data_IF_951270431851
#
_entry.id   IF_951270431851
#
_cell.length_a   1.000
_cell.length_b   1.000
_cell.length_c   1.000
_cell.angle_alpha   90.00
_cell.angle_beta   90.00
_cell.angle_gamma   90.00
#
_symmetry.space_group_name_H-M   'P 1'
#
loop_
_entity.id
_entity.type
_entity.pdbx_description
1 polymer ?
#
# COMPACT_ATOMS: atom_id res chain seq x y z
N UNK A 1 -9.02 9.22 0.99
CA UNK A 1 -8.52 9.52 -0.37
C UNK A 1 -9.59 10.06 -1.47
N UNK A 2 -9.33 11.11 -2.28
CA UNK A 2 -10.41 11.28 -3.27
C UNK A 2 -9.94 11.25 -4.29
N UNK A 3 -8.74 11.26 -4.80
CA UNK A 3 -8.24 12.01 -6.08
C UNK A 3 -8.10 11.00 -6.97
N UNK A 4 -7.33 9.65 -6.30
CA UNK A 4 -7.29 8.48 -6.84
C UNK A 4 -8.64 7.69 -6.78
N UNK A 5 -9.08 6.75 -7.43
CA UNK A 5 -8.84 6.91 -9.35
C UNK A 5 -9.79 7.96 -9.82
N UNK A 6 -8.59 8.45 -10.93
CA UNK A 6 -9.01 10.32 -11.51
C UNK A 6 -10.56 9.92 -12.10
N UNK A 7 -11.46 10.18 -11.78
CA UNK A 7 -13.09 10.99 -11.77
C UNK A 7 -12.93 11.15 -13.40
N UNK A 8 -14.03 10.14 -14.37
CA UNK A 8 -14.02 10.50 -15.56
C UNK A 8 -14.75 11.69 -15.73
N UNK A 9 -13.72 12.74 -16.91
CA UNK A 9 -14.46 13.92 -17.12
C UNK A 9 -13.27 15.21 -16.22
N UNK A 10 -12.50 14.60 -15.39
CA UNK A 10 -11.78 15.93 -14.75
C UNK A 10 -11.13 15.78 -16.09
N UNK A 11 -10.59 17.43 -15.74
CA UNK A 11 -9.61 18.10 -16.35
C UNK A 11 -7.99 17.68 -15.44
N UNK A 12 -7.49 17.08 -16.49
CA UNK A 12 -5.94 16.71 -15.55
C UNK A 12 -4.70 17.49 -16.47
N UNK A 13 -3.72 18.23 -15.53
CA UNK A 13 -2.29 18.45 -16.06
C UNK A 13 -1.51 17.16 -16.13
N UNK A 14 -0.54 17.24 -17.34
CA UNK A 14 0.24 16.27 -17.24
C UNK A 14 1.65 16.87 -17.40
N UNK A 15 2.59 16.78 -16.43
CA UNK A 15 3.60 17.25 -16.40
C UNK A 15 4.83 16.82 -15.74
N UNK A 16 6.12 17.03 -16.39
CA UNK A 16 7.52 17.02 -16.05
C UNK A 16 8.10 15.49 -16.94
N UNK A 17 8.86 15.42 -17.48
CA UNK A 17 9.82 15.24 -18.52
C UNK A 17 9.80 14.00 -18.10
N UNK A 18 9.33 13.10 -17.40
CA UNK A 18 9.44 11.68 -17.38
C UNK A 18 7.91 11.24 -17.64
N UNK A 19 6.53 12.33 -17.76
CA UNK A 19 5.53 11.72 -17.83
C UNK A 19 5.37 11.83 -19.61
N UNK A 20 6.40 12.42 -20.08
CA UNK A 20 6.15 12.75 -21.82
C UNK A 20 7.42 12.11 -22.43
N UNK A 21 8.14 11.20 -21.54
CA UNK A 21 9.72 10.70 -21.86
C UNK A 21 9.64 9.83 -23.40
N UNK A 22 10.70 10.21 -24.01
CA UNK A 22 10.43 10.12 -25.46
C UNK A 22 11.40 8.91 -25.70
N UNK A 23 10.96 7.28 -25.88
CA UNK A 23 11.64 6.21 -26.20
C UNK A 23 12.36 6.30 -27.54
N UNK A 24 14.02 6.67 -27.32
CA UNK A 24 14.31 6.80 -28.53
C UNK A 24 15.30 5.77 -28.89
N UNK A 25 14.50 4.55 -29.68
CA UNK A 25 15.05 3.19 -29.63
C UNK A 25 16.24 3.30 -30.57
N UNK A 26 16.36 3.73 -31.37
CA UNK A 26 17.85 3.99 -32.19
C UNK A 26 18.77 4.48 -31.35
N UNK A 27 19.03 5.58 -30.74
CA UNK A 27 20.33 6.17 -30.07
C UNK A 27 20.25 4.51 -28.77
N UNK A 28 19.40 4.07 -28.06
CA UNK A 28 19.73 3.27 -27.22
C UNK A 28 19.87 1.51 -28.09
N UNK A 29 19.59 1.80 -28.80
CA UNK A 29 20.17 0.18 -29.89
C UNK A 29 21.54 0.29 -30.10
N UNK A 30 22.27 1.32 -30.51
CA UNK A 30 23.89 2.10 -30.46
C UNK A 30 24.57 1.91 -29.67
N UNK A 31 23.74 2.24 -28.22
CA UNK A 31 24.54 2.71 -26.92
C UNK A 31 24.38 1.61 -25.89
N UNK A 32 24.69 0.59 -25.52
CA UNK A 32 24.89 -0.56 -24.23
C UNK A 32 24.44 0.13 -23.19
N UNK A 33 25.10 1.44 -23.07
CA UNK A 33 25.09 2.41 -21.58
C UNK A 33 24.53 3.17 -21.51
N UNK A 34 23.20 3.44 -21.86
CA UNK A 34 22.12 4.27 -22.05
C UNK A 34 21.02 3.35 -21.72
N UNK A 35 20.23 4.34 -20.70
CA UNK A 35 18.69 3.78 -20.46
C UNK A 35 17.84 5.15 -20.32
N UNK A 36 16.74 5.33 -19.92
CA UNK A 36 15.77 6.35 -20.07
C UNK A 36 14.48 5.77 -18.50
N UNK A 37 14.01 6.41 -18.56
CA UNK A 37 12.46 6.22 -17.34
C UNK A 37 12.40 5.31 -17.48
N UNK A 38 12.00 4.19 -18.41
CA UNK A 38 11.28 2.75 -18.77
C UNK A 38 12.10 2.23 -18.56
N UNK A 39 13.62 2.15 -19.44
CA UNK A 39 14.16 0.74 -19.63
C UNK A 39 15.92 1.17 -18.91
N UNK A 40 16.58 0.64 -18.53
CA UNK A 40 17.49 0.54 -18.02
C UNK A 40 18.55 0.28 -18.87
N UNK A 41 19.99 0.93 -18.84
CA UNK A 41 21.20 0.73 -19.68
C UNK A 41 21.58 -0.91 -19.43
N UNK A 42 22.83 -1.35 -20.17
CA UNK A 42 23.53 -2.59 -19.90
C UNK A 42 23.03 -3.75 -20.67
N UNK A 43 23.60 -4.58 -20.10
CA UNK A 43 23.70 -6.19 -21.16
C UNK A 43 22.26 -6.81 -20.83
N UNK A 44 21.24 -6.90 -19.76
CA UNK A 44 20.17 -7.43 -19.79
C UNK A 44 18.61 -6.28 -20.03
N UNK A 45 18.95 -5.97 -21.00
CA UNK A 45 17.38 -4.49 -21.18
C UNK A 45 16.83 -5.26 -22.39
N UNK A 46 16.29 -4.70 -22.35
CA UNK A 46 15.16 -4.66 -23.75
C UNK A 46 14.62 -3.59 -24.37
N UNK A 47 15.05 -3.09 -25.84
CA UNK A 47 14.84 -1.93 -26.32
C UNK A 47 13.63 -1.78 -27.00
N UNK A 48 12.40 -1.76 -26.89
CA UNK A 48 11.00 -2.01 -27.32
C UNK A 48 11.10 -0.81 -28.64
N UNK A 49 10.35 -1.33 -29.60
CA UNK A 49 9.92 -0.50 -30.87
C UNK A 49 9.60 0.84 -30.58
N UNK A 50 8.59 0.75 -29.86
CA UNK A 50 7.57 1.89 -29.16
C UNK A 50 7.45 1.70 -27.82
N UNK A 51 7.34 2.54 -26.35
CA UNK A 51 6.69 2.57 -25.17
C UNK A 51 5.79 4.15 -25.33
N UNK A 52 4.70 3.88 -25.21
CA UNK A 52 3.64 4.57 -24.90
C UNK A 52 3.85 5.60 -24.02
N UNK A 53 4.19 6.66 -23.83
CA UNK A 53 4.93 7.81 -22.43
C UNK A 53 2.74 7.69 -21.83
N UNK A 54 3.41 7.79 -20.02
CA UNK A 54 2.41 8.23 -19.58
C UNK A 54 1.08 9.61 -20.03
N UNK A 55 1.74 10.66 -21.01
CA UNK A 55 0.85 11.52 -21.50
C UNK A 55 0.17 10.68 -22.98
N UNK A 56 0.69 10.22 -23.51
CA UNK A 56 0.60 9.63 -24.66
C UNK A 56 -1.02 8.45 -24.29
N UNK A 57 -0.41 7.59 -22.90
CA UNK A 57 -1.18 6.57 -22.77
C UNK A 57 -3.02 7.01 -22.12
N UNK A 58 -2.80 8.42 -21.66
CA UNK A 58 -4.24 8.92 -21.15
C UNK A 58 -4.88 9.72 -22.33
N UNK A 59 -5.12 9.22 -23.79
CA UNK A 59 -5.36 9.69 -24.69
C UNK A 59 -7.06 10.00 -24.97
N UNK A 60 -7.67 8.99 -23.82
CA UNK A 60 -9.22 9.28 -23.77
C UNK A 60 -9.25 9.99 -22.62
N UNK A 61 -8.58 10.79 -22.13
CA UNK A 61 -9.05 11.84 -20.86
C UNK A 61 -8.56 13.13 -21.04
N UNK A 62 -9.44 14.01 -20.56
CA UNK A 62 -9.34 15.60 -21.09
C UNK A 62 -7.92 16.05 -20.27
N UNK A 63 -6.84 16.24 -20.80
CA UNK A 63 -5.59 16.09 -20.76
C UNK A 63 -5.08 17.78 -21.51
N UNK A 64 -4.56 17.97 -20.40
CA UNK A 64 -3.22 19.39 -20.67
C UNK A 64 -2.06 18.84 -20.51
N UNK A 65 -1.24 18.61 -21.63
CA UNK A 65 0.23 18.13 -21.58
C UNK A 65 1.49 19.15 -21.93
N UNK A 66 2.41 19.00 -20.99
CA UNK A 66 3.95 19.91 -20.81
C UNK A 66 4.93 18.69 -20.91
N UNK A 67 5.65 18.52 -21.55
CA UNK A 67 6.73 18.17 -21.51
C UNK A 67 8.26 18.66 -21.22
N UNK A 68 8.88 18.42 -20.52
CA UNK A 68 9.99 18.63 -19.96
C UNK A 68 9.52 19.32 -18.28
N UNK A 69 10.64 19.99 -18.14
CA UNK A 69 10.74 20.36 -16.71
C UNK A 69 10.70 22.09 -16.83
N UNK A 70 9.75 22.12 -17.61
CA UNK A 70 9.76 23.66 -17.24
C UNK A 70 8.29 23.79 -16.36
N UNK A 71 8.79 24.74 -15.50
CA UNK A 71 7.90 25.14 -14.07
C UNK A 71 6.94 25.62 -14.62
N UNK A 72 7.08 27.02 -15.10
CA UNK A 72 6.31 28.35 -16.03
C UNK A 72 5.42 27.30 -16.56
N UNK A 73 5.52 26.84 -17.39
CA UNK A 73 4.79 26.16 -18.32
C UNK A 73 3.87 24.75 -17.64
N UNK A 74 4.66 24.42 -16.75
CA UNK A 74 3.49 23.37 -15.42
C UNK A 74 2.34 23.86 -14.77
N UNK A 75 2.76 25.10 -14.23
CA UNK A 75 1.89 26.03 -13.64
C UNK A 75 1.04 26.44 -14.59
N UNK A 76 0.58 26.94 -15.41
CA UNK A 76 0.18 27.45 -16.13
C UNK A 76 -0.91 26.31 -16.98
N UNK A 77 -0.15 25.27 -17.21
CA UNK A 77 -0.76 23.56 -17.44
C UNK A 77 -1.95 23.07 -16.50
N UNK A 78 -1.48 23.08 -15.25
CA UNK A 78 -2.31 23.10 -13.93
C UNK A 78 -3.35 24.36 -13.99
N UNK A 79 -3.18 25.66 -14.23
CA UNK A 79 -4.46 26.87 -13.68
C UNK A 79 -5.62 26.36 -14.31
N UNK A 80 -6.49 25.52 -13.16
CA UNK A 80 -7.85 24.78 -13.23
C UNK A 80 -7.56 24.18 -13.86
N UNK A 81 -6.88 22.92 -13.81
CA UNK A 81 -7.06 21.44 -13.53
C UNK A 81 -7.51 21.19 -12.50
N UNK A 82 -8.39 19.93 -12.81
CA UNK A 82 -9.02 19.32 -11.12
C UNK A 82 -7.64 18.61 -10.61
N UNK A 83 -6.29 18.57 -10.95
CA UNK A 83 -5.48 17.43 -10.63
C UNK A 83 -4.49 17.48 -11.64
N UNK A 84 -3.40 17.34 -11.18
CA UNK A 84 -1.98 17.63 -11.73
C UNK A 84 -1.46 15.87 -11.29
N UNK A 85 -1.29 15.17 -12.43
CA UNK A 85 -0.36 13.98 -12.59
C UNK A 85 1.35 14.98 -13.01
N UNK A 86 2.12 14.61 -12.28
CA UNK A 86 3.06 15.36 -12.05
C UNK A 86 4.26 13.83 -11.69
N UNK A 87 5.59 13.32 -12.81
CA UNK A 87 6.10 12.29 -13.31
C UNK A 87 7.72 12.80 -13.03
N UNK A 88 8.25 12.31 -12.37
CA UNK A 88 9.94 11.94 -12.41
C UNK A 88 10.39 10.81 -12.20
N UNK A 89 11.54 10.81 -12.87
CA UNK A 89 12.04 9.44 -12.83
C UNK A 89 13.64 9.24 -12.44
N UNK A 90 14.43 8.33 -12.30
CA UNK A 90 15.77 8.35 -12.22
C UNK A 90 16.16 6.87 -13.33
N UNK A 91 17.16 7.67 -14.09
CA UNK A 91 17.96 6.74 -15.31
C UNK A 91 18.92 6.15 -14.36
N UNK A 92 19.37 4.32 -14.93
CA UNK A 92 20.42 3.53 -14.59
C UNK A 92 20.75 3.28 -15.33
N UNK A 93 22.08 2.57 -15.26
CA UNK A 93 22.65 1.12 -16.51
C UNK A 93 23.56 0.65 -15.50
N UNK A 94 23.29 -0.97 -15.79
CA UNK A 94 24.79 -1.90 -15.93
C UNK A 94 25.88 -0.87 -15.77
N UNK A 95 27.06 -1.43 -14.71
CA UNK A 95 28.25 -1.35 -14.47
C UNK A 95 28.26 0.50 -13.58
N UNK A 96 27.28 1.11 -13.51
CA UNK A 96 27.47 2.35 -12.59
C UNK A 96 26.43 2.42 -11.57
N UNK A 97 26.81 2.78 -10.49
CA UNK A 97 25.69 2.93 -9.14
C UNK A 97 25.13 4.19 -9.72
N UNK A 98 23.94 4.86 -9.35
CA UNK A 98 23.64 6.16 -9.03
C UNK A 98 24.29 6.80 -8.03
N UNK A 99 24.43 8.01 -8.78
CA UNK A 99 25.35 9.14 -7.71
C UNK A 99 24.62 9.84 -6.57
N UNK A 100 23.21 9.35 -6.36
CA UNK A 100 21.67 9.95 -5.44
C UNK A 100 20.27 9.06 -5.89
N UNK A 101 19.78 8.80 -4.69
CA UNK A 101 18.43 8.61 -4.79
C UNK A 101 17.65 9.43 -5.12
N UNK A 102 17.58 10.72 -5.02
CA UNK A 102 16.71 11.57 -5.83
C UNK A 102 16.18 10.98 -7.22
N UNK A 103 15.52 11.85 -7.18
CA UNK A 103 14.84 11.68 -9.10
C UNK A 103 15.71 12.62 -9.36
N UNK A 104 15.25 12.79 -11.10
CA UNK A 104 16.42 13.34 -11.90
C UNK A 104 15.31 14.87 -12.31
N UNK A 105 13.91 14.65 -11.88
CA UNK A 105 13.52 15.95 -12.12
C UNK A 105 12.88 16.59 -10.50
N UNK A 106 13.59 15.75 -9.49
CA UNK A 106 13.64 16.16 -7.84
C UNK A 106 13.07 17.56 -7.87
N UNK A 107 13.80 18.48 -8.19
CA UNK A 107 13.85 20.03 -8.13
C UNK A 107 12.41 21.08 -8.24
N UNK A 108 12.30 20.18 -9.59
CA UNK A 108 10.99 20.56 -10.48
C UNK A 108 10.15 19.87 -9.78
N UNK A 109 9.93 18.82 -9.12
CA UNK A 109 8.89 18.09 -8.43
C UNK A 109 8.43 18.87 -7.27
N UNK A 110 9.78 19.34 -6.74
CA UNK A 110 9.67 20.12 -5.25
C UNK A 110 9.12 21.55 -5.26
N UNK A 111 9.36 22.16 -6.28
CA UNK A 111 8.85 23.43 -6.53
C UNK A 111 7.34 23.43 -7.09
N UNK A 112 6.83 22.48 -8.09
CA UNK A 112 5.40 22.03 -8.72
C UNK A 112 4.57 22.16 -7.71
N UNK A 113 5.16 20.82 -6.65
CA UNK A 113 3.68 20.51 -5.61
C UNK A 113 3.88 21.68 -4.57
N UNK A 114 4.71 22.38 -4.47
CA UNK A 114 4.46 24.00 -3.30
C UNK A 114 4.30 24.96 -4.26
N UNK A 115 3.73 25.00 -5.17
CA UNK A 115 3.30 26.11 -6.25
C UNK A 115 2.15 25.58 -7.06
N UNK A 116 1.36 24.76 -6.69
CA UNK A 116 -0.01 24.16 -7.35
C UNK A 116 -1.13 24.27 -6.20
N UNK A 117 -2.02 25.05 -6.62
CA UNK A 117 -3.52 25.14 -6.06
C UNK A 117 -4.34 23.41 -5.83
N UNK A 118 -3.98 22.58 -7.02
CA UNK A 118 -4.59 21.57 -7.49
C UNK A 118 -3.86 20.03 -6.45
N UNK A 119 -5.01 19.26 -6.56
CA UNK A 119 -4.37 18.01 -6.03
C UNK A 119 -3.33 17.25 -6.93
N UNK A 120 -2.31 17.22 -6.40
CA UNK A 120 -1.15 16.50 -7.02
C UNK A 120 -1.17 15.02 -7.14
N UNK A 121 -0.85 14.44 -7.74
CA UNK A 121 -0.56 12.82 -7.77
C UNK A 121 0.59 12.60 -8.73
N UNK A 122 1.93 12.36 -7.73
CA UNK A 122 2.99 11.94 -8.11
C UNK A 122 3.40 10.48 -8.42
N UNK A 123 4.31 10.59 -9.98
CA UNK A 123 4.28 9.28 -10.32
C UNK A 123 6.17 9.32 -10.24
N UNK A 124 6.70 8.34 -9.66
CA UNK A 124 7.92 7.87 -9.68
C UNK A 124 8.16 7.03 -10.92
N UNK A 125 9.25 7.22 -10.92
CA UNK A 125 9.52 6.04 -12.24
C UNK A 125 11.08 5.43 -12.26
N UNK A 126 11.23 4.60 -11.19
CA UNK A 126 12.74 4.61 -10.59
C UNK A 126 13.12 2.99 -10.38
N UNK A 127 14.27 2.85 -10.42
CA UNK A 127 15.26 1.61 -10.15
C UNK A 127 15.39 0.98 -9.12
N UNK A 128 15.03 0.83 -8.02
CA UNK A 128 15.16 0.27 -6.72
C UNK A 128 14.23 1.88 -5.82
N UNK A 129 15.44 1.67 -4.70
CA UNK A 129 15.19 2.75 -3.53
C UNK A 129 15.24 4.34 -3.61
N UNK A 130 14.39 5.05 -3.37
CA UNK A 130 14.49 6.37 -3.94
C UNK A 130 14.14 7.54 -2.36
N UNK A 131 14.67 8.67 -2.38
CA UNK A 131 14.02 10.11 -2.01
C UNK A 131 12.65 10.25 -2.41
N UNK A 132 11.52 10.91 -1.66
CA UNK A 132 10.14 11.19 -2.17
C UNK A 132 9.85 12.28 -1.27
N UNK A 133 10.83 13.31 -0.49
CA UNK A 133 9.53 14.13 0.06
C UNK A 133 8.78 14.96 -0.47
N UNK A 134 8.54 15.19 -1.41
CA UNK A 134 7.56 15.73 -2.39
C UNK A 134 6.32 15.16 -1.66
N UNK A 135 6.46 13.72 -1.43
CA UNK A 135 5.49 13.12 -1.02
C UNK A 135 4.67 13.44 0.10
N UNK A 136 5.48 13.80 0.84
CA UNK A 136 4.96 14.57 2.04
C UNK A 136 3.60 15.67 1.63
N UNK A 137 3.93 16.56 0.81
CA UNK A 137 2.58 17.45 0.38
C UNK A 137 1.95 17.10 -0.71
N UNK A 138 1.95 16.14 -1.87
CA UNK A 138 1.64 15.59 -2.66
C UNK A 138 -0.19 14.96 -2.09
N UNK A 139 -0.93 15.01 -2.96
CA UNK A 139 -2.53 14.30 -2.60
C UNK A 139 -2.25 12.95 -2.69
N UNK A 140 -1.68 12.16 -3.71
CA UNK A 140 -1.15 10.77 -3.82
C UNK A 140 0.53 10.53 -4.78
N UNK A 141 0.72 9.55 -4.20
CA UNK A 141 2.29 8.84 -4.90
C UNK A 141 1.93 7.56 -5.22
N UNK A 142 2.28 7.22 -6.61
CA UNK A 142 2.46 6.24 -7.00
C UNK A 142 3.79 6.17 -7.52
N UNK A 143 4.73 4.66 -7.22
CA UNK A 143 6.06 4.28 -7.18
C UNK A 143 5.66 3.19 -8.32
N UNK A 144 5.90 3.54 -9.57
CA UNK A 144 6.94 2.84 -10.53
C UNK A 144 7.90 2.47 -10.77
N UNK A 145 8.07 0.98 -10.96
CA UNK A 145 9.56 0.26 -10.99
C UNK A 145 9.46 0.68 -11.96
N UNK A 146 10.75 0.17 -13.23
CA UNK A 146 10.88 -0.08 -14.88
C UNK A 146 9.75 -1.17 -15.14
N UNK A 147 8.51 -1.13 -15.60
CA UNK A 147 7.44 -1.20 -16.07
C UNK A 147 7.56 -1.92 -17.38
N UNK A 148 8.47 -1.70 -18.10
CA UNK A 148 8.78 -2.29 -19.44
C UNK A 148 8.00 -1.48 -20.64
N UNK A 149 7.79 -2.23 -21.44
CA UNK A 149 7.14 -1.44 -23.20
C UNK A 149 5.89 -1.37 -22.59
N UNK A 150 5.18 -1.78 -21.79
CA UNK A 150 3.34 -1.09 -21.39
C UNK A 150 3.57 -0.07 -20.31
N UNK A 151 4.30 0.74 -20.08
CA UNK A 151 4.53 1.38 -18.67
C UNK A 151 3.37 2.55 -18.87
N UNK A 152 3.27 3.49 -19.92
CA UNK A 152 1.97 4.41 -20.00
C UNK A 152 0.92 3.63 -20.03
N UNK A 153 0.75 2.56 -20.46
CA UNK A 153 -0.77 1.92 -20.61
C UNK A 153 -1.10 1.51 -19.39
N UNK A 154 -0.51 0.92 -18.56
CA UNK A 154 -0.25 0.19 -17.00
C UNK A 154 -0.23 1.42 -16.37
N UNK A 155 0.06 2.55 -16.52
CA UNK A 155 -0.12 3.35 -15.33
C UNK A 155 -1.42 4.02 -15.66
N UNK A 156 -1.87 4.47 -16.69
CA UNK A 156 -3.37 5.23 -17.20
C UNK A 156 -4.48 3.92 -16.77
N UNK A 157 -4.34 2.58 -16.83
CA UNK A 157 -4.79 1.41 -16.67
C UNK A 157 -5.40 2.14 -14.76
N UNK A 158 -4.15 1.90 -14.25
CA UNK A 158 -4.22 2.29 -12.64
C UNK A 158 -4.53 3.70 -12.49
N UNK A 159 -4.32 4.92 -12.79
CA UNK A 159 -5.08 6.29 -12.74
C UNK A 159 -6.14 6.58 -12.87
N UNK A 160 -6.63 5.89 -14.28
CA UNK A 160 -8.20 5.83 -14.18
C UNK A 160 -9.23 4.54 -13.87
N UNK A 161 -8.57 4.10 -13.00
CA UNK A 161 -9.31 3.15 -12.29
C UNK A 161 -9.96 1.87 -13.00
N UNK A 162 -9.09 1.62 -13.78
CA UNK A 162 -9.20 0.15 -14.67
C UNK A 162 -8.54 -0.92 -14.36
N UNK A 163 -7.47 -0.85 -13.65
CA UNK A 163 -6.94 -1.61 -12.72
C UNK A 163 -6.34 -1.17 -11.34
N UNK A 164 -6.73 -2.04 -10.64
CA UNK A 164 -6.20 -1.91 -8.89
C UNK A 164 -4.52 -1.98 -8.46
N UNK A 165 -4.33 -0.82 -8.03
CA UNK A 165 -2.66 -0.77 -7.51
C UNK A 165 -2.46 -2.26 -6.59
N UNK A 166 -2.59 -3.34 -7.17
CA UNK A 166 -1.91 -4.26 -6.13
C UNK A 166 -0.45 -4.60 -5.73
N UNK A 167 0.15 -3.51 -5.92
CA UNK A 167 1.80 -3.53 -5.68
C UNK A 167 2.03 -3.54 -4.14
N UNK A 168 2.90 -4.00 -3.72
CA UNK A 168 3.44 -3.60 -2.46
C UNK A 168 5.30 -3.35 -2.41
N UNK A 169 5.81 -2.63 -1.77
CA UNK A 169 7.35 -2.24 -1.89
C UNK A 169 8.19 -3.61 -1.52
N UNK A 170 8.94 -3.80 -2.66
CA UNK A 170 9.95 -5.14 -2.39
C UNK A 170 11.43 -4.36 -1.23
N UNK A 171 11.34 -2.86 -1.75
CA UNK A 171 12.36 -2.42 -0.76
C UNK A 171 12.00 -1.21 0.45
N UNK A 172 12.95 -0.93 1.08
CA UNK A 172 12.47 0.80 1.96
C UNK A 172 12.50 1.91 1.29
N UNK A 173 11.60 2.75 1.03
CA UNK A 173 11.85 4.34 0.85
C UNK A 173 12.56 5.07 2.11
N UNK A 174 13.78 5.18 2.02
CA UNK A 174 14.00 6.66 3.05
C UNK A 174 13.87 7.85 3.06
N UNK A 175 13.86 8.58 4.41
CA UNK A 175 13.14 9.67 4.39
C UNK A 175 14.82 10.30 3.62
N UNK A 176 16.01 10.55 3.79
CA UNK A 176 17.36 10.80 3.05
C UNK A 176 18.36 9.46 2.54
N UNK A 177 19.28 10.26 2.24
CA UNK A 177 20.04 9.11 1.70
C UNK A 177 21.45 8.74 2.54
N UNK A 178 21.21 9.52 3.88
CA UNK A 178 22.36 9.55 4.77
C UNK A 178 21.88 7.84 5.83
N UNK A 179 20.36 7.68 5.48
CA UNK A 179 19.57 7.12 6.40
C UNK A 179 20.00 5.19 5.93
N UNK A 180 20.38 5.24 4.46
CA UNK A 180 20.75 4.14 4.25
C UNK A 180 22.45 3.51 4.45
N UNK A 181 22.82 2.47 3.52
CA UNK A 181 23.99 2.08 4.10
C UNK A 181 24.66 2.46 2.53
N UNK A 182 25.58 3.19 2.92
CA UNK A 182 26.77 4.35 1.99
C UNK A 182 27.63 3.63 1.10
N UNK A 183 27.41 4.20 -0.11
CA UNK A 183 28.59 3.32 -1.20
C UNK A 183 30.00 3.21 -0.63
N UNK A 184 30.53 2.28 -1.07
CA UNK A 184 31.96 1.52 -0.71
C UNK A 184 33.09 2.96 -1.73
N UNK A 185 33.60 4.26 -1.33
CA UNK A 185 34.97 4.66 -1.88
C UNK A 185 36.23 4.18 -2.29
N UNK A 186 36.52 2.67 -1.78
CA UNK A 186 37.40 1.83 -2.50
C UNK A 186 36.96 0.46 -2.75
N UNK A 187 38.25 0.14 -3.57
CA UNK A 187 38.16 -1.04 -4.20
C UNK A 187 37.56 -2.27 -2.67
N UNK A 188 37.80 -1.98 -1.52
CA UNK A 188 37.30 -2.83 -0.50
C UNK A 188 36.32 -2.48 0.44
N UNK A 189 35.18 -3.46 -0.02
CA UNK A 189 33.32 -2.63 0.35
C UNK A 189 33.02 -3.49 1.95
N UNK A 190 33.07 -3.79 2.87
CA UNK A 190 32.80 -4.42 3.73
C UNK A 190 31.47 -4.13 4.45
N UNK A 191 30.73 -5.11 4.47
CA UNK A 191 29.17 -5.07 4.99
C UNK A 191 29.64 -5.29 5.74
N UNK A 192 29.82 -3.82 6.83
CA UNK A 192 29.59 -3.89 8.45
C UNK A 192 28.15 -4.25 9.16
N UNK A 193 27.29 -3.86 7.95
CA UNK A 193 25.85 -4.10 8.53
C UNK A 193 25.37 -5.88 8.71
N UNK A 194 26.13 -6.51 7.98
CA UNK A 194 25.94 -7.74 8.08
C UNK A 194 24.61 -8.31 7.39
N UNK A 195 23.60 -8.67 8.39
CA UNK A 195 22.33 -8.93 8.37
C UNK A 195 21.51 -8.34 8.10
N UNK A 196 21.80 -6.56 8.37
CA UNK A 196 20.66 -5.63 8.95
C UNK A 196 20.64 -4.74 7.38
N UNK A 197 21.03 -5.03 6.73
CA UNK A 197 20.42 -4.33 5.13
C UNK A 197 18.95 -4.61 4.65
N UNK A 198 18.75 -2.83 4.55
CA UNK A 198 17.47 -2.66 4.30
C UNK A 198 16.70 -2.44 5.42
N UNK A 199 14.97 -2.83 5.36
CA UNK A 199 14.22 -2.67 6.38
C UNK A 199 15.01 -3.02 7.93
N UNK A 200 16.00 -4.28 7.83
CA UNK A 200 16.45 -5.05 8.80
C UNK A 200 17.54 -3.78 9.56
N UNK A 201 18.30 -2.81 9.27
CA UNK A 201 18.54 -2.31 10.14
C UNK A 201 18.40 -0.82 9.83
N UNK A 202 17.52 0.19 8.70
CA UNK A 202 17.02 1.48 8.68
C UNK A 202 16.34 1.59 10.45
N UNK A 203 16.83 2.91 10.70
CA UNK A 203 15.78 3.20 11.71
C UNK A 203 14.23 3.71 11.55
N UNK A 204 13.51 3.67 12.40
CA UNK A 204 12.24 3.71 12.37
C UNK A 204 11.66 5.18 11.94
N UNK A 205 12.47 6.02 11.96
CA UNK A 205 12.35 7.18 12.17
C UNK A 205 12.54 7.83 10.73
N UNK A 206 13.87 6.96 10.36
CA UNK A 206 14.23 7.26 9.07
C UNK A 206 13.49 7.03 7.59
N UNK A 207 12.43 6.12 7.71
CA UNK A 207 11.68 5.49 7.00
C UNK A 207 10.71 6.56 6.23
N UNK A 208 10.42 6.64 5.25
CA UNK A 208 9.75 6.84 4.59
C UNK A 208 8.56 6.29 4.20
N UNK A 209 8.72 5.12 3.42
CA UNK A 209 7.74 4.01 3.02
C UNK A 209 8.10 2.71 2.98
N UNK A 210 7.57 1.56 4.13
CA UNK A 210 8.29 0.45 4.57
C UNK A 210 8.34 -0.31 3.47
N UNK A 211 9.39 -1.32 3.80
CA UNK A 211 8.89 -2.43 3.03
C UNK A 211 7.87 -3.04 3.10
N UNK A 212 6.84 -3.48 2.07
CA UNK A 212 5.87 -4.61 2.42
C UNK A 212 3.95 -3.73 2.11
N UNK A 213 4.70 -2.08 2.26
CA UNK A 213 3.98 -1.52 1.82
C UNK A 213 3.23 -0.92 0.65
N UNK A 214 2.11 -0.76 0.45
CA UNK A 214 1.65 -0.12 -0.53
C UNK A 214 0.09 -0.01 -0.37
N UNK A 215 -0.65 0.73 -0.90
CA UNK A 215 -2.48 0.76 -0.61
C UNK A 215 -2.93 0.62 -2.21
N UNK A 216 -4.21 0.48 -1.94
CA UNK A 216 -4.99 -0.21 -2.83
C UNK A 216 -6.36 0.65 -3.54
N UNK A 217 -7.33 0.55 -4.47
CA UNK A 217 -8.29 1.11 -4.19
C UNK A 217 -9.63 0.68 -3.74
N UNK A 218 -9.33 -0.92 -3.14
CA UNK A 218 -10.20 -1.44 -2.21
C UNK A 218 -9.43 -2.05 -1.04
N UNK A 219 -10.48 -1.68 0.23
CA UNK A 219 -10.12 -1.56 1.43
C UNK A 219 -10.76 -2.96 1.90
N UNK A 220 -9.59 -3.61 2.92
CA UNK A 220 -9.38 -4.66 4.05
C UNK A 220 -9.43 -4.81 5.31
N UNK A 221 -9.71 -6.08 5.60
CA UNK A 221 -9.94 -6.54 6.97
C UNK A 221 -8.74 -7.80 7.46
N UNK A 222 -8.23 -7.96 8.07
CA UNK A 222 -7.62 -9.08 8.27
C UNK A 222 -7.74 -9.19 9.79
N UNK A 223 -8.44 -10.94 10.20
CA UNK A 223 -8.83 -11.21 11.58
C UNK A 223 -7.78 -12.78 11.44
N UNK A 224 -6.88 -12.45 12.05
CA UNK A 224 -6.49 -13.89 13.00
C UNK A 224 -6.32 -14.91 13.70
N UNK A 225 -6.91 -15.67 13.24
CA UNK A 225 -7.90 -16.96 14.39
C UNK A 225 -6.73 -18.09 14.57
N UNK A 226 -5.63 -18.25 13.69
CA UNK A 226 -4.37 -18.93 14.54
C UNK A 226 -2.78 -18.95 14.68
N UNK A 227 -2.55 -18.79 15.44
CA UNK A 227 -0.80 -18.33 14.86
C UNK A 227 0.17 -19.66 16.08
N UNK A 228 0.42 -20.77 14.92
CA UNK A 228 1.27 -21.84 15.52
C UNK A 228 2.81 -21.51 15.43
N UNK A 229 3.88 -23.20 16.03
CA UNK A 229 4.86 -22.82 15.66
C UNK A 229 5.77 -22.66 13.92
N UNK A 230 4.62 -22.83 12.87
CA UNK A 230 5.01 -23.04 11.59
C UNK A 230 4.13 -22.38 10.88
N UNK A 231 2.52 -21.77 11.19
CA UNK A 231 1.59 -21.24 10.10
C UNK A 231 0.93 -20.14 10.88
N UNK A 232 0.51 -19.55 10.26
CA UNK A 232 -0.35 -18.70 10.54
C UNK A 232 -1.77 -18.54 10.04
N UNK A 233 -3.28 -18.37 10.52
CA UNK A 233 -4.35 -18.85 9.56
C UNK A 233 -5.25 -17.58 9.86
N UNK A 234 -5.83 -16.49 9.28
CA UNK A 234 -6.13 -15.82 9.32
C UNK A 234 -7.74 -15.74 7.87
N UNK A 235 -8.42 -14.52 8.17
CA UNK A 235 -9.71 -14.41 7.48
C UNK A 235 -9.22 -13.15 7.08
N UNK A 236 -9.18 -12.74 5.63
CA UNK A 236 -9.29 -11.80 4.97
C UNK A 236 -10.00 -11.69 4.31
N UNK A 237 -11.21 -10.13 4.62
CA UNK A 237 -12.06 -9.38 4.17
C UNK A 237 -12.09 -8.46 3.08
N UNK A 238 -13.13 -8.27 2.62
CA UNK A 238 -13.18 -7.21 1.47
C UNK A 238 -14.24 -6.25 2.50
N UNK A 239 -13.77 -5.12 2.61
CA UNK A 239 -14.50 -4.12 3.63
C UNK A 239 -15.39 -3.35 2.29
N UNK A 240 -14.78 -2.24 1.19
CA UNK A 240 -15.22 -1.30 0.55
C UNK A 240 -14.18 -0.90 -0.65
N UNK A 241 -15.08 -0.21 -1.53
CA UNK A 241 -14.03 0.18 -2.93
C UNK A 241 -14.22 -1.14 -3.67
N UNK A 242 -13.84 -1.38 -5.02
CA UNK A 242 -13.79 -1.74 -6.13
C UNK A 242 -13.21 -3.51 -5.40
N UNK A 243 -13.55 -4.27 -6.02
CA UNK A 243 -12.64 -5.40 -6.36
C UNK A 243 -11.47 -5.30 -6.28
N UNK A 244 -10.81 -6.02 -5.49
CA UNK A 244 -9.05 -5.81 -5.36
C UNK A 244 -8.16 -6.82 -4.93
N UNK A 245 -6.84 -6.30 -4.13
CA UNK A 245 -6.24 -7.30 -3.86
C UNK A 245 -5.40 -6.65 -2.54
N UNK A 246 -5.16 -7.90 -1.66
CA UNK A 246 -4.33 -7.54 -0.61
C UNK A 246 -2.95 -8.65 -0.37
N UNK A 247 -2.03 -8.18 0.41
CA UNK A 247 -0.91 -9.01 0.36
C UNK A 247 -0.60 -9.44 1.78
N UNK A 248 -0.93 -10.42 2.02
CA UNK A 248 -0.98 -10.87 3.89
C UNK A 248 0.06 -11.14 4.11
N UNK A 249 0.81 -10.52 5.21
CA UNK A 249 2.29 -10.98 5.77
C UNK A 249 2.48 -10.86 7.05
N UNK A 250 3.77 -12.02 7.22
CA UNK A 250 4.06 -12.88 8.75
C UNK A 250 5.17 -12.76 8.91
N UNK A 251 5.87 -11.98 9.66
CA UNK A 251 7.03 -11.50 10.15
C UNK A 251 7.82 -12.09 11.30
N UNK A 252 8.74 -12.59 11.58
CA UNK A 252 9.84 -13.27 12.24
C UNK A 252 10.24 -11.93 13.23
N UNK A 253 10.29 -12.07 14.77
CA UNK A 253 11.30 -11.30 15.20
C UNK A 253 12.79 -11.50 15.14
N UNK A 254 13.44 -10.48 15.53
CA UNK A 254 15.01 -10.59 15.65
C UNK A 254 16.24 -11.32 14.43
N UNK A 255 16.81 -10.90 13.75
CA UNK A 255 16.38 -9.40 12.83
C UNK A 255 14.81 -9.78 12.51
N UNK A 256 14.25 -8.44 12.46
CA UNK A 256 12.88 -8.58 11.55
C UNK A 256 13.64 -9.43 10.22
N UNK A 257 12.24 -10.27 9.67
CA UNK A 257 12.15 -11.52 8.81
C UNK A 257 10.90 -11.63 8.10
N UNK A 258 10.27 -10.95 6.74
CA UNK A 258 9.65 -11.66 6.06
C UNK A 258 9.68 -13.23 6.25
N UNK A 259 8.69 -14.50 6.64
CA UNK A 259 8.56 -15.53 6.65
C UNK A 259 7.99 -15.91 5.88
N UNK A 260 6.68 -15.76 5.66
CA UNK A 260 5.78 -15.93 4.37
C UNK A 260 4.95 -14.76 4.08
N UNK A 261 4.17 -14.48 2.84
CA UNK A 261 3.43 -13.74 2.57
C UNK A 261 2.53 -14.49 1.38
N UNK A 262 1.30 -13.91 1.39
CA UNK A 262 -0.07 -14.92 0.61
C UNK A 262 -0.50 -13.84 -0.09
N UNK A 263 -0.84 -13.32 -1.56
CA UNK A 263 -1.27 -12.48 -2.32
C UNK A 263 -2.75 -13.35 -2.32
N UNK A 264 -3.78 -12.40 -1.92
CA UNK A 264 -5.31 -12.74 -2.32
C UNK A 264 -5.95 -11.81 -3.18
N UNK A 265 -7.07 -12.14 -4.37
CA UNK A 265 -7.87 -10.86 -4.84
C UNK A 265 -9.27 -11.32 -4.55
N UNK A 266 -10.32 -10.55 -3.86
CA UNK A 266 -11.40 -10.57 -3.68
C UNK A 266 -12.41 -9.78 -4.50
N UNK A 267 -13.67 -10.35 -4.94
CA UNK A 267 -14.36 -9.39 -5.36
C UNK A 267 -15.41 -8.61 -4.03
N UNK A 268 -15.95 -7.51 -4.29
CA UNK A 268 -16.96 -6.96 -3.77
C UNK A 268 -17.87 -7.39 -2.59
N UNK A 269 -17.16 -7.65 -1.24
CA UNK A 269 -17.97 -8.06 -0.08
C UNK A 269 -17.26 -9.65 0.21
N UNK A 270 -16.59 -10.03 0.03
CA UNK A 270 -15.74 -11.48 -0.13
C UNK A 270 -14.77 -11.82 0.92
N UNK A 271 -14.84 -12.84 1.33
CA UNK A 271 -13.98 -13.13 2.19
C UNK A 271 -12.96 -14.77 1.99
N UNK A 272 -11.52 -14.42 2.11
CA UNK A 272 -11.16 -15.73 2.17
C UNK A 272 -10.06 -16.22 3.82
N UNK A 273 -10.43 -17.74 3.56
CA UNK A 273 -9.08 -17.68 4.41
C UNK A 273 -7.72 -18.48 4.11
N UNK A 274 -7.23 -17.45 4.58
CA UNK A 274 -5.61 -18.14 3.70
C UNK A 274 -4.40 -18.44 5.05
N UNK A 275 -3.72 -18.82 4.92
CA UNK A 275 -2.70 -20.34 5.65
C UNK A 275 -1.26 -20.24 5.48
N UNK A 276 -0.79 -19.44 5.72
CA UNK A 276 0.55 -18.95 5.83
C UNK A 276 1.40 -19.45 6.41
N UNK A 277 2.26 -21.12 5.55
CA UNK A 277 3.21 -21.78 6.62
C UNK A 277 4.40 -21.05 5.97
N UNK A 278 5.54 -21.17 6.88
CA UNK A 278 6.43 -20.99 7.16
C UNK A 278 7.80 -21.89 7.84
N UNK A 279 8.96 -21.77 7.74
CA UNK A 279 9.69 -22.65 8.19
C UNK A 279 10.74 -21.86 9.97
N UNK A 280 11.03 -22.69 10.53
CA UNK A 280 11.79 -22.05 11.67
C UNK A 280 10.84 -21.79 13.15
N UNK A 281 11.79 -22.07 14.30
CA UNK A 281 11.20 -21.74 15.36
C UNK A 281 10.90 -19.90 16.03
N UNK A 282 9.78 -19.30 16.16
CA UNK A 282 9.73 -18.32 16.18
C UNK A 282 8.81 -18.26 17.55
N UNK A 283 9.23 -16.95 18.21
CA UNK A 283 8.36 -17.23 19.67
C UNK A 283 7.29 -16.20 19.36
N UNK A 284 7.66 -15.02 18.49
CA UNK A 284 6.57 -14.25 18.34
C UNK A 284 6.45 -14.06 16.71
N UNK A 285 5.14 -14.13 16.09
CA UNK A 285 5.22 -13.19 14.65
C UNK A 285 4.37 -12.05 14.63
N UNK A 286 4.80 -10.60 14.15
CA UNK A 286 4.15 -10.14 13.58
C UNK A 286 3.44 -10.04 11.92
N UNK A 287 2.24 -9.98 12.31
CA UNK A 287 0.87 -10.05 10.97
C UNK A 287 0.03 -9.29 10.82
N UNK A 288 0.52 -8.71 9.24
CA UNK A 288 0.22 -7.31 8.25
C UNK A 288 -0.36 -7.37 7.39
N UNK A 289 -1.04 -6.63 7.07
CA UNK A 289 -1.04 -6.62 5.58
C UNK A 289 -1.12 -4.88 4.95
N UNK A 290 -1.03 -5.00 3.45
CA UNK A 290 -0.91 -3.40 2.74
C UNK A 290 -0.62 -2.14 3.24
N UNK A 291 -0.77 -1.64 3.98
CA UNK A 291 -1.35 -0.38 5.17
C UNK A 291 0.55 -0.06 5.77
N UNK A 292 1.50 -1.29 5.84
CA UNK A 292 2.50 -1.16 6.83
C UNK A 292 2.20 -1.49 8.23
N UNK A 293 0.93 -1.76 8.86
CA UNK A 293 0.48 -1.80 10.29
C UNK A 293 0.48 -3.23 10.16
N UNK A 294 1.21 -3.72 11.30
CA UNK A 294 0.69 -5.06 11.88
C UNK A 294 0.80 -5.26 13.09
N UNK A 295 0.26 -6.25 13.75
CA UNK A 295 0.00 -6.92 15.36
C UNK A 295 1.06 -7.78 15.39
N UNK A 296 1.43 -7.82 16.11
CA UNK A 296 2.20 -8.59 17.30
C UNK A 296 1.39 -10.18 17.78
N UNK A 297 1.76 -11.25 17.63
CA UNK A 297 1.08 -12.50 18.07
C UNK A 297 2.14 -13.19 18.76
N UNK A 298 1.91 -13.89 20.14
CA UNK A 298 2.83 -15.27 20.94
C UNK A 298 2.46 -16.27 20.17
N UNK A 299 3.33 -16.93 20.01
CA UNK A 299 3.46 -18.21 18.82
C UNK A 299 2.80 -19.41 19.75
N UNK A 300 1.87 -20.12 19.27
CA UNK A 300 1.23 -21.36 20.30
C UNK A 300 2.25 -22.28 19.96
N UNK A 301 3.06 -23.20 21.14
CA UNK A 301 3.29 -24.20 21.05
C UNK A 301 4.97 -24.58 20.50
N UNK A 302 5.45 -23.33 20.76
CA UNK A 302 6.67 -23.47 20.32
C UNK A 302 7.49 -23.65 21.30
N UNK A 303 9.06 -24.36 21.20
CA UNK A 303 9.49 -25.16 22.23
C UNK A 303 10.33 -24.21 23.33
N UNK A 304 9.64 -23.91 24.32
CA UNK A 304 9.89 -23.21 25.80
C UNK A 304 8.81 -22.83 26.57
N UNK A 305 9.51 -23.95 27.57
CA UNK A 305 8.87 -23.84 28.44
C UNK A 305 9.62 -22.94 29.47
N UNK A 306 9.32 -21.96 29.80
CA UNK A 306 10.03 -20.61 29.78
C UNK A 306 9.82 -19.10 29.63
N UNK A 307 8.96 -18.26 30.25
CA UNK A 307 9.16 -16.92 29.35
C UNK A 307 10.81 -16.00 29.73
N UNK A 308 11.72 -16.02 28.69
CA UNK A 308 12.76 -15.31 29.05
C UNK A 308 12.62 -13.90 28.68
N UNK A 309 13.16 -12.93 29.44
CA UNK A 309 12.55 -11.20 29.19
C UNK A 309 14.42 -11.13 29.39
N UNK A 310 14.70 -10.45 27.72
CA UNK A 310 15.75 -10.08 27.32
C UNK A 310 15.62 -8.63 27.04
N UNK A 311 16.75 -7.59 27.33
CA UNK A 311 16.10 -6.40 27.24
C UNK A 311 16.63 -5.32 26.31
N UNK A 312 15.90 -5.05 25.15
CA UNK A 312 16.22 -3.74 24.50
C UNK A 312 15.04 -3.43 23.81
N UNK A 313 13.21 -4.16 23.70
CA UNK A 313 12.44 -3.57 23.16
C UNK A 313 11.48 -3.14 23.93
N UNK A 314 11.11 -2.05 23.56
CA UNK A 314 9.62 -1.70 24.60
C UNK A 314 8.43 -0.82 23.52
N UNK A 315 7.39 -1.61 23.25
CA UNK A 315 6.19 -1.21 23.17
C UNK A 315 5.12 -1.78 23.53
N UNK A 316 5.01 -2.29 24.70
CA UNK A 316 3.90 -1.62 25.84
C UNK A 316 2.48 -1.84 25.26
N UNK A 317 1.55 -2.40 25.41
CA UNK A 317 0.43 -1.94 26.67
C UNK A 317 -0.43 -3.55 26.40
N UNK A 318 -1.13 -4.33 28.10
CA UNK A 318 -0.99 -3.87 28.71
C UNK A 318 -1.14 -5.55 29.57
N UNK A 319 -1.83 -5.31 30.87
CA UNK A 319 -1.92 -7.07 31.62
C UNK A 319 -3.23 -7.38 32.03
N UNK A 320 -3.24 -8.69 32.95
CA UNK A 320 -4.40 -9.98 32.22
C UNK A 320 -5.54 -9.83 33.62
N UNK A 321 -6.19 -11.28 33.52
CA UNK A 321 -6.97 -11.40 32.53
C UNK A 321 -8.16 -11.17 32.93
N UNK A 322 -9.77 -11.47 31.96
CA UNK A 322 -10.59 -11.47 32.52
C UNK A 322 -11.91 -11.75 30.89
N UNK A 323 -12.44 -12.92 31.52
CA UNK A 323 -13.24 -13.66 30.69
C UNK A 323 -14.69 -12.31 30.39
N UNK A 324 -14.18 -12.09 29.06
CA UNK A 324 -15.68 -11.62 28.41
C UNK A 324 -16.18 -12.74 27.35
N UNK A 325 -17.36 -13.72 28.16
CA UNK A 325 -18.20 -14.59 27.38
C UNK A 325 -18.87 -13.16 26.26
N UNK A 326 -18.77 -13.62 25.37
CA UNK A 326 -20.21 -13.03 24.09
C UNK A 326 -21.45 -13.46 24.25
N UNK A 327 -22.01 -13.13 25.63
CA UNK A 327 -23.63 -13.73 25.39
C UNK A 327 -24.07 -13.22 26.56
N UNK A 328 -25.27 -12.03 26.64
CA UNK A 328 -26.40 -12.43 25.51
C UNK A 328 -26.81 -11.06 24.57
N UNK A 329 -26.65 -11.22 23.42
CA UNK A 329 -27.81 -10.42 22.85
C UNK A 329 -29.02 -11.63 22.03
N UNK A 330 -29.84 -12.19 22.39
CA UNK A 330 -30.73 -12.92 21.84
C UNK A 330 -31.68 -12.47 20.62
N UNK A 331 -31.77 -12.55 19.25
CA UNK A 331 -32.48 -12.33 18.27
C UNK A 331 -31.92 -13.25 17.43
N UNK A 332 -33.09 -13.91 17.21
CA UNK A 332 -33.31 -15.50 16.08
C UNK A 332 -32.80 -15.28 14.47
N UNK A 333 -31.91 -15.41 14.69
CA UNK A 333 -31.67 -16.06 13.46
C UNK A 333 -32.17 -17.38 13.13
N UNK A 334 -33.58 -17.87 12.88
CA UNK A 334 -33.59 -19.43 12.76
C UNK A 334 -33.93 -19.69 11.24
N UNK A 335 -32.72 -20.55 11.06
CA UNK A 335 -32.30 -21.66 10.56
C UNK A 335 -33.21 -21.52 8.90
N UNK A 336 -32.25 -21.36 8.02
CA UNK A 336 -33.04 -21.26 6.56
C UNK A 336 -32.32 -21.93 5.84
N UNK A 337 -31.83 -23.50 6.31
CA UNK A 337 -31.29 -24.44 5.89
C UNK A 337 -32.60 -25.90 5.46
N UNK A 338 -33.30 -25.69 6.61
CA UNK A 338 -34.34 -26.73 6.49
C UNK A 338 -35.70 -26.76 5.64
N UNK A 339 -35.51 -25.69 4.58
CA UNK A 339 -36.81 -25.28 3.88
C UNK A 339 -37.34 -26.09 2.74
N UNK A 340 -36.64 -27.40 2.78
CA UNK A 340 -37.10 -28.32 1.21
C UNK A 340 -37.36 -29.69 1.64
N UNK A 341 -37.93 -30.06 2.86
CA UNK A 341 -38.27 -31.22 3.23
C UNK A 341 -39.80 -31.74 3.87
N UNK A 342 -40.02 -30.44 4.30
CA UNK A 342 -41.38 -30.67 5.38
C UNK A 342 -42.70 -30.08 4.51
N UNK A 343 -42.62 -30.12 3.56
CA UNK A 343 -44.26 -29.16 2.10
C UNK A 343 -44.87 -30.76 1.81
N UNK A 344 -44.66 -31.95 2.60
CA UNK A 344 -45.20 -33.62 2.41
C UNK A 344 -45.93 -33.76 3.24
N UNK A 345 -46.20 -32.95 4.41
CA UNK A 345 -47.13 -33.59 5.80
C UNK A 345 -48.31 -32.41 6.16
N UNK A 346 -49.66 -32.80 6.04
CA UNK A 346 -50.42 -31.88 7.35
C UNK A 346 -50.94 -30.21 6.55
N UNK A 347 -51.77 -30.17 5.99
CA UNK A 347 -53.02 -30.47 5.70
C UNK A 347 -53.92 -31.27 6.89
N UNK A 348 -54.69 -30.24 7.20
CA UNK A 348 -54.95 -30.60 8.84
C UNK A 348 -54.07 -30.10 9.90
N UNK A 349 -54.67 -28.58 10.64
CA UNK A 349 -55.94 -28.37 11.10
C UNK A 349 -56.19 -26.93 11.89
N UNK A 350 -57.10 -26.31 11.53
CA UNK A 350 -58.19 -25.12 12.21
C UNK A 350 -57.39 -24.64 13.19
N UNK A 351 -57.83 -23.36 12.94
CA UNK A 351 -58.42 -22.25 13.93
C UNK A 351 -57.76 -22.33 15.40
N UNK A 352 -57.07 -21.09 15.81
CA UNK A 352 -57.95 -19.72 16.29
C UNK A 352 -56.79 -18.59 16.36
N UNK A 353 -57.22 -17.33 16.85
CA UNK A 353 -56.86 -16.12 17.21
C UNK A 353 -56.38 -15.89 18.20
N UNK A 354 -55.78 -15.26 18.96
CA UNK A 354 -55.61 -13.90 20.02
C UNK A 354 -54.46 -12.71 20.02
N UNK A 355 -55.37 -11.38 20.01
CA UNK A 355 -54.62 -10.53 20.19
C UNK A 355 -54.06 -10.38 21.62
N UNK A 356 -53.02 -9.63 21.67
CA UNK A 356 -52.81 -8.72 22.95
C UNK A 356 -51.74 -7.25 22.42
N UNK A 357 -52.12 -6.18 23.00
CA UNK A 357 -51.24 -4.56 22.52
C UNK A 357 -50.99 -4.48 23.93
N UNK A 358 -49.82 -3.57 24.32
CA UNK A 358 -49.76 -3.53 25.16
C UNK A 358 -48.18 -2.01 24.87
N UNK A 359 -48.25 -1.15 25.57
CA UNK A 359 -47.77 0.35 24.92
C UNK A 359 -47.22 1.07 25.90
N UNK A 360 -45.28 1.82 25.87
CA UNK A 360 -44.83 2.86 25.99
C UNK A 360 -45.35 3.47 27.31
N UNK A 361 -44.37 4.04 28.39
CA UNK A 361 -43.34 5.31 28.05
C UNK A 361 -42.12 5.46 28.44
N UNK A 362 -41.20 6.16 28.61
CA UNK A 362 -39.50 6.74 28.75
C UNK A 362 -39.34 7.61 29.93
N UNK A 363 -38.09 7.53 29.97
CA UNK A 363 -37.72 9.10 30.87
C UNK A 363 -36.68 8.39 32.48
N UNK A 364 -35.47 8.90 32.11
CA UNK A 364 -34.95 9.87 32.86
C UNK A 364 -32.73 10.30 32.80
N UNK A 365 -32.61 11.16 33.16
CA UNK A 365 -31.10 11.50 32.95
C UNK A 365 -30.18 11.71 34.15
N UNK A 366 -29.20 11.56 34.08
CA UNK A 366 -28.25 12.43 35.04
C UNK A 366 -26.74 12.77 34.14
N UNK A 367 -26.05 13.31 34.56
CA UNK A 367 -25.17 14.10 33.57
C UNK A 367 -23.82 14.33 34.75
N UNK A 368 -23.01 14.91 33.52
CA UNK A 368 -21.35 14.88 33.84
C UNK A 368 -20.15 14.46 34.10
N UNK A 369 -19.28 15.00 32.70
CA UNK A 369 -17.78 14.25 32.77
C UNK A 369 -17.08 14.94 32.25
N UNK A 370 -16.84 16.01 31.95
CA UNK A 370 -16.14 16.52 31.18
C UNK A 370 -14.30 16.11 30.97
N UNK A 371 -14.29 15.91 29.33
CA UNK A 371 -12.92 15.31 29.21
C UNK A 371 -12.53 16.25 28.19
N UNK A 372 -11.11 16.33 28.63
CA UNK A 372 -10.13 17.24 27.26
C UNK A 372 -10.30 16.89 25.97
N UNK A 373 -10.48 17.34 24.87
CA UNK A 373 -10.68 16.59 23.37
C UNK A 373 -8.73 17.33 23.02
N UNK A 374 -7.94 16.05 22.93
CA UNK A 374 -6.32 16.87 22.72
C UNK A 374 -7.01 15.87 20.83
N UNK A 375 -6.69 16.96 19.59
CA UNK A 375 -6.80 16.40 18.57
C UNK A 375 -6.10 15.52 18.15
N UNK A 376 -6.53 14.51 16.73
CA UNK A 376 -6.00 13.90 16.41
C UNK A 376 -5.55 14.28 14.76
N UNK A 377 -3.89 14.68 15.40
CA UNK A 377 -3.45 14.91 13.52
C UNK A 377 -3.86 14.14 12.47
N UNK A 378 -4.95 14.16 11.87
CA UNK A 378 -5.69 13.85 10.99
C UNK A 378 -4.71 14.78 9.28
N UNK A 379 -3.50 14.55 9.01
CA UNK A 379 -2.62 15.19 8.19
C UNK A 379 -1.39 14.31 8.57
N UNK A 380 -1.37 13.44 7.23
CA UNK A 380 -0.48 12.80 7.08
C UNK A 380 -1.16 12.30 5.56
N UNK A 381 -0.20 12.08 4.07
CA UNK A 381 -0.56 11.95 3.22
C UNK A 381 -0.69 10.15 2.85
N UNK A 382 -1.51 9.93 2.19
CA UNK A 382 -1.68 8.60 1.76
C UNK A 382 -1.40 8.32 0.15
N UNK A 383 -0.62 7.35 0.45
CA UNK A 383 0.59 6.52 -0.60
C UNK A 383 0.07 5.34 -1.13
N UNK A 384 -0.02 5.13 -2.41
CA UNK A 384 -1.07 4.09 -3.12
C UNK A 384 0.50 3.09 -4.07
#
# INVERSE_FOLDING_TARGET
NEVLPLKTGSKIAVVGDACAAVHDAETLMKRWDLGDYYVVGGSGRVVAARIPSVLDALWDADIVGVAGDDLDAALAAAAGADVVVACGGAATTEAADRATLRLDNHDFLTALVAGVDAPVVLVALAPGAIVLPQADAAAAALVCFLCGEATGLALADVLLGRKEPGGRLPVTLPRSEAATVQPCEDDACPYTEGVRGGYRGIDRADVHFPFGHGLGYAAFELEVLEVTAGAVTAVLRHVSGPGGSAVVQVYGSEPSRLLAFEKRFLDEGDEDVVSLRFRGAASEVAVGFSSGEATTYAVQGGAGDGFRRDANWWILVVGPPILVFSIIGWLLFRDRKRRRAEERTRSSERRRSLELTATFRPGDSAADGAFFSIPLDEEKPQFV
#
